data_IF_849882338737
#
_entry.id   IF_849882338737
#
_cell.length_a   1.000
_cell.length_b   1.000
_cell.length_c   1.000
_cell.angle_alpha   90.00
_cell.angle_beta   90.00
_cell.angle_gamma   90.00
#
_symmetry.space_group_name_H-M   'P 1'
#
loop_
_entity.id
_entity.type
_entity.pdbx_description
1 polymer ?
#
# COMPACT_ATOMS: atom_id res chain seq x y z
N UNK A 1 -36.64 -1.17 17.68
CA UNK A 1 -34.65 -1.35 18.41
C UNK A 1 -34.14 -2.15 16.90
N UNK A 2 -34.66 -3.07 16.54
CA UNK A 2 -34.16 -4.35 15.39
C UNK A 2 -33.52 -3.45 14.30
N UNK A 3 -34.69 -2.05 13.70
CA UNK A 3 -34.11 -1.30 12.73
C UNK A 3 -32.74 -0.63 12.60
N UNK A 4 -32.51 -0.11 13.99
CA UNK A 4 -31.34 0.63 14.09
C UNK A 4 -30.14 -0.07 14.24
N UNK A 5 -29.93 -1.93 14.54
CA UNK A 5 -29.33 -3.05 14.52
C UNK A 5 -28.78 -3.09 13.18
N UNK A 6 -29.66 -3.71 12.54
CA UNK A 6 -29.21 -4.00 10.62
C UNK A 6 -29.04 -2.44 9.73
N UNK A 7 -28.80 -1.32 10.60
CA UNK A 7 -28.07 -0.35 9.85
C UNK A 7 -26.50 0.08 10.33
N UNK A 8 -26.33 -0.29 11.57
CA UNK A 8 -25.71 -0.47 12.10
C UNK A 8 -24.32 -1.47 11.50
N UNK A 9 -24.52 -2.40 11.22
CA UNK A 9 -24.27 -3.84 11.18
C UNK A 9 -23.62 -3.44 9.59
N UNK A 10 -24.47 -2.58 8.63
CA UNK A 10 -23.57 -2.29 7.33
C UNK A 10 -22.80 -1.40 6.71
N UNK A 11 -22.71 -0.47 8.77
CA UNK A 11 -21.49 0.81 8.65
C UNK A 11 -19.81 0.35 9.16
N UNK A 12 -20.21 -1.45 9.46
CA UNK A 12 -19.05 -2.22 9.52
C UNK A 12 -17.94 -2.86 9.08
N UNK A 13 -18.31 -2.29 7.78
CA UNK A 13 -17.73 -2.90 7.01
C UNK A 13 -16.40 -1.81 6.39
N UNK A 14 -16.70 -0.63 6.42
CA UNK A 14 -15.56 0.50 6.37
C UNK A 14 -14.98 0.93 7.65
N UNK A 15 -14.65 0.05 8.26
CA UNK A 15 -13.09 0.09 9.16
C UNK A 15 -11.81 0.32 8.48
N UNK A 16 -11.61 2.07 8.78
CA UNK A 16 -10.03 1.90 8.06
C UNK A 16 -9.05 1.75 9.25
N UNK A 17 -8.38 0.12 8.69
CA UNK A 17 -7.38 -0.39 9.91
C UNK A 17 -6.46 0.97 9.86
N UNK A 18 -6.28 1.60 11.35
CA UNK A 18 -5.48 2.85 11.10
C UNK A 18 -4.37 2.98 11.28
N UNK A 19 -3.40 3.38 10.82
CA UNK A 19 -2.18 3.68 10.64
C UNK A 19 -1.52 4.38 9.16
N UNK A 20 -0.44 4.89 9.44
CA UNK A 20 0.14 5.39 8.02
C UNK A 20 0.35 4.41 7.10
N UNK A 21 0.48 5.60 5.75
CA UNK A 21 1.05 4.38 4.26
C UNK A 21 2.52 3.85 4.80
N UNK A 22 3.56 4.44 5.43
CA UNK A 22 4.58 3.56 6.29
C UNK A 22 4.03 2.20 7.30
N UNK A 23 3.45 2.30 7.88
CA UNK A 23 2.88 1.17 8.43
C UNK A 23 2.67 -0.30 7.97
N UNK A 24 1.82 0.17 6.44
CA UNK A 24 1.43 -0.54 5.91
C UNK A 24 2.19 -1.01 4.49
N UNK A 25 2.91 -0.03 3.37
CA UNK A 25 3.87 -0.42 2.74
C UNK A 25 5.11 -0.34 3.08
N UNK A 26 5.81 -1.13 2.28
CA UNK A 26 7.41 -1.76 2.11
C UNK A 26 7.85 -1.34 0.99
N UNK A 27 9.28 -1.36 0.99
CA UNK A 27 10.19 -1.21 -0.57
C UNK A 27 9.97 -2.66 -1.41
N UNK A 28 9.62 -1.81 -2.54
CA UNK A 28 9.85 -3.36 -3.86
C UNK A 28 11.08 -3.45 -4.11
N UNK A 29 11.34 -4.94 -3.98
CA UNK A 29 13.15 -5.27 -4.49
C UNK A 29 12.93 -6.37 -5.22
N UNK A 30 12.63 -5.95 -6.56
CA UNK A 30 12.60 -6.99 -7.91
C UNK A 30 13.96 -7.82 -7.72
N UNK A 31 14.70 -8.84 -7.57
CA UNK A 31 15.13 -10.30 -8.12
C UNK A 31 15.67 -9.39 -9.68
N UNK A 32 17.05 -9.52 -9.57
CA UNK A 32 17.40 -9.59 -11.31
C UNK A 32 16.85 -9.93 -12.26
N UNK A 33 16.03 -11.52 -12.30
CA UNK A 33 15.26 -11.76 -13.26
C UNK A 33 13.96 -11.66 -13.48
N UNK A 34 13.47 -10.83 -12.03
CA UNK A 34 11.69 -9.71 -12.25
C UNK A 34 12.58 -8.79 -13.14
N UNK A 35 13.39 -8.02 -12.79
CA UNK A 35 13.99 -7.15 -13.58
C UNK A 35 13.70 -7.32 -14.97
N UNK A 36 13.72 -8.21 -15.42
CA UNK A 36 14.17 -8.32 -17.24
C UNK A 36 12.89 -8.55 -17.42
N UNK A 37 11.94 -9.00 -16.77
CA UNK A 37 10.36 -9.14 -17.71
C UNK A 37 9.77 -8.02 -17.63
N UNK A 38 10.10 -6.72 -16.62
CA UNK A 38 9.58 -5.50 -16.31
C UNK A 38 9.41 -4.76 -17.58
N UNK A 39 8.04 -4.02 -17.79
CA UNK A 39 8.16 -3.30 -18.82
C UNK A 39 8.71 -1.67 -18.09
N UNK A 40 9.31 -0.55 -18.89
CA UNK A 40 9.94 0.41 -18.78
C UNK A 40 8.57 1.20 -17.56
N UNK A 41 7.88 1.04 -17.91
CA UNK A 41 6.44 1.91 -17.09
C UNK A 41 6.61 1.24 -15.86
N UNK A 42 6.76 -0.39 -15.51
CA UNK A 42 6.35 -0.97 -14.08
C UNK A 42 7.79 -0.50 -13.39
N UNK A 43 8.77 -0.36 -14.13
CA UNK A 43 9.87 -0.09 -13.53
C UNK A 43 9.65 1.06 -12.51
N UNK A 44 9.59 1.92 -13.61
CA UNK A 44 9.42 3.54 -13.09
C UNK A 44 8.48 3.91 -12.00
N UNK A 45 7.47 2.96 -12.20
CA UNK A 45 6.36 2.99 -10.74
C UNK A 45 6.89 2.46 -9.48
N UNK A 46 7.86 1.20 -9.73
CA UNK A 46 8.02 0.85 -8.48
C UNK A 46 9.74 1.57 -7.97
N UNK A 47 10.51 2.44 -8.74
CA UNK A 47 10.91 3.63 -8.27
C UNK A 47 10.27 4.41 -7.62
N UNK A 48 9.51 4.72 -8.31
CA UNK A 48 8.69 6.16 -7.20
C UNK A 48 7.75 5.73 -6.46
N UNK A 49 7.50 4.45 -6.25
CA UNK A 49 6.89 3.95 -4.87
C UNK A 49 7.98 4.32 -3.70
N UNK A 50 9.05 3.35 -3.60
CA UNK A 50 10.30 3.03 -3.25
C UNK A 50 10.87 4.69 -2.86
N UNK A 51 10.97 5.78 -4.05
CA UNK A 51 11.88 7.37 -3.53
C UNK A 51 10.95 8.15 -2.74
N UNK A 52 8.91 7.41 -3.06
CA UNK A 52 8.08 8.11 -2.11
C UNK A 52 8.55 7.73 -0.69
N UNK A 53 8.70 6.65 -0.71
CA UNK A 53 8.78 5.65 0.99
C UNK A 53 10.20 5.97 1.58
N UNK A 54 11.10 6.41 0.76
CA UNK A 54 12.73 6.69 1.20
C UNK A 54 12.09 8.58 2.12
N UNK A 55 11.78 9.20 1.17
CA UNK A 55 11.05 10.30 1.48
C UNK A 55 10.29 10.88 2.83
N UNK A 56 9.19 9.59 3.22
CA UNK A 56 8.60 9.98 3.85
C UNK A 56 8.14 9.11 5.12
N UNK A 57 8.75 7.73 4.94
CA UNK A 57 9.27 6.53 6.11
C UNK A 57 10.26 6.11 6.48
N UNK A 58 10.98 6.61 5.54
CA UNK A 58 12.73 6.60 5.93
C UNK A 58 13.20 5.05 4.94
N UNK A 59 12.49 4.64 4.17
CA UNK A 59 12.52 3.50 4.02
C UNK A 59 14.35 3.95 3.64
N UNK A 60 15.12 2.29 3.39
CA UNK A 60 16.38 2.21 2.78
C UNK A 60 16.53 1.88 1.04
N UNK A 61 17.40 2.06 0.49
CA UNK A 61 17.54 1.76 -0.76
C UNK A 61 18.03 -0.03 -0.98
#
# INVERSE_FOLDING_TARGET
>A
MVKIIVLSLTLAGCTTSGGSFCAAGHPIRPTRAEVATLSGTSVAAILAHNEKGQTLCGWRP
#
